data_IF_412074064930
#
_entry.id   IF_412074064930
#
_cell.length_a   1.000
_cell.length_b   1.000
_cell.length_c   1.000
_cell.angle_alpha   90.00
_cell.angle_beta   90.00
_cell.angle_gamma   90.00
#
_symmetry.space_group_name_H-M   'P 1'
#
loop_
_entity.id
_entity.type
_entity.pdbx_description
1 polymer ?
#
# COMPACT_ATOMS: atom_id res chain seq x y z
N UNK A 1 -3.61 -40.15 21.34
CA UNK A 1 -3.82 -38.89 22.72
C UNK A 1 -2.66 -37.95 22.54
N UNK A 2 -2.74 -36.79 21.96
CA UNK A 2 -1.34 -36.05 22.38
C UNK A 2 -0.97 -35.32 23.20
N UNK A 3 -0.23 -35.41 24.00
CA UNK A 3 -0.13 -34.56 25.51
C UNK A 3 -0.42 -33.09 25.59
N UNK A 4 -1.48 -32.86 25.77
CA UNK A 4 -1.45 -31.51 25.95
C UNK A 4 -0.82 -30.77 26.51
N UNK A 5 0.47 -30.22 25.93
CA UNK A 5 1.60 -29.47 26.45
C UNK A 5 0.93 -28.12 26.97
N UNK A 6 1.26 -27.48 28.14
CA UNK A 6 0.85 -26.03 28.72
C UNK A 6 0.88 -25.13 27.66
N UNK A 7 -0.24 -24.82 27.44
CA UNK A 7 0.10 -23.82 26.26
C UNK A 7 0.77 -22.74 26.16
N UNK A 8 1.67 -22.30 25.78
CA UNK A 8 2.57 -20.88 25.67
C UNK A 8 1.85 -20.23 26.16
N UNK A 9 1.90 -18.98 27.23
CA UNK A 9 1.79 -17.82 27.67
C UNK A 9 2.33 -17.15 26.51
N UNK A 10 0.73 -16.39 25.97
CA UNK A 10 1.26 -15.38 25.06
C UNK A 10 0.54 -15.46 23.43
N UNK A 11 0.60 -14.33 22.72
CA UNK A 11 0.15 -14.51 21.22
C UNK A 11 0.63 -15.27 20.30
N UNK A 12 2.27 -15.51 20.52
CA UNK A 12 3.14 -15.66 19.74
C UNK A 12 3.25 -17.13 20.42
N UNK A 13 3.28 -18.26 19.17
CA UNK A 13 3.63 -19.85 19.54
C UNK A 13 4.59 -20.24 18.10
N UNK A 14 5.97 -21.10 18.88
CA UNK A 14 6.56 -21.72 18.17
C UNK A 14 5.86 -23.20 17.74
N UNK A 15 6.01 -23.29 16.34
CA UNK A 15 5.74 -24.67 15.78
C UNK A 15 6.64 -25.41 15.73
N UNK A 16 6.55 -26.87 15.56
CA UNK A 16 7.90 -28.12 15.26
C UNK A 16 8.51 -27.75 13.92
N UNK A 17 8.74 -26.68 13.58
CA UNK A 17 10.01 -26.26 12.72
C UNK A 17 9.98 -24.79 12.64
N UNK A 18 10.41 -24.37 13.36
CA UNK A 18 10.85 -22.53 13.90
C UNK A 18 10.12 -21.78 13.16
N UNK A 19 8.77 -22.30 12.94
CA UNK A 19 7.99 -21.10 12.73
C UNK A 19 7.29 -20.84 13.60
N UNK A 20 6.87 -19.36 13.64
CA UNK A 20 6.23 -18.37 14.35
C UNK A 20 4.80 -18.12 14.08
N UNK A 21 4.06 -18.46 15.16
CA UNK A 21 2.23 -18.64 14.76
C UNK A 21 1.66 -17.37 15.90
N UNK A 22 1.08 -16.49 15.38
CA UNK A 22 0.16 -15.88 15.55
C UNK A 22 -1.03 -16.42 16.24
N UNK A 23 -1.64 -16.21 17.00
CA UNK A 23 -2.92 -16.52 17.86
C UNK A 23 -3.62 -15.10 18.29
N UNK A 24 -4.67 -15.44 17.59
CA UNK A 24 -5.67 -14.39 17.95
C UNK A 24 -7.20 -14.70 18.28
N UNK A 25 -8.22 -14.63 19.04
CA UNK A 25 -9.66 -14.63 19.42
C UNK A 25 -10.44 -14.24 18.30
N UNK A 26 -11.30 -15.33 17.71
CA UNK A 26 -12.55 -14.26 16.90
C UNK A 26 -13.32 -14.26 18.36
N UNK A 27 -14.54 -13.61 17.49
CA UNK A 27 -15.87 -13.24 18.23
C UNK A 27 -16.47 -14.53 18.53
N UNK A 28 -16.70 -15.63 17.86
CA UNK A 28 -16.80 -16.55 17.55
C UNK A 28 -16.59 -17.80 18.64
N UNK A 29 -15.47 -17.69 19.56
CA UNK A 29 -14.42 -18.06 20.63
C UNK A 29 -13.67 -19.34 20.16
N UNK A 30 -13.66 -18.83 18.51
CA UNK A 30 -12.55 -19.73 17.49
C UNK A 30 -10.92 -19.25 18.08
N UNK A 31 -10.20 -19.83 17.57
CA UNK A 31 -9.04 -19.46 17.48
C UNK A 31 -7.94 -19.49 16.04
N UNK A 32 -7.96 -18.62 15.64
CA UNK A 32 -7.35 -17.67 14.62
C UNK A 32 -5.95 -18.69 14.59
N UNK A 33 -5.36 -18.64 13.74
CA UNK A 33 -3.66 -19.20 13.73
C UNK A 33 -2.95 -18.30 12.62
N UNK A 34 -2.11 -17.45 12.55
CA UNK A 34 -1.55 -17.06 11.13
C UNK A 34 -0.12 -16.90 11.48
N UNK A 35 0.56 -17.25 10.13
CA UNK A 35 1.94 -17.40 9.84
C UNK A 35 2.40 -15.53 10.62
N UNK A 36 3.79 -15.61 11.37
CA UNK A 36 4.19 -14.01 11.28
C UNK A 36 5.14 -14.24 10.09
N UNK A 37 5.34 -12.87 9.62
CA UNK A 37 6.33 -12.73 8.43
C UNK A 37 7.10 -11.64 9.04
N UNK A 38 8.24 -12.26 9.53
CA UNK A 38 9.23 -11.48 10.12
C UNK A 38 9.33 -9.65 9.54
N UNK A 39 9.59 -8.88 10.48
CA UNK A 39 9.70 -7.97 9.47
C UNK A 39 11.69 -7.42 8.64
N UNK A 40 12.49 -8.57 8.89
CA UNK A 40 13.25 -8.76 7.61
C UNK A 40 13.02 -9.22 6.56
N UNK A 41 12.11 -10.26 6.24
CA UNK A 41 11.49 -10.22 5.28
C UNK A 41 10.80 -9.47 4.18
N UNK A 42 11.55 -8.31 3.88
CA UNK A 42 10.97 -7.53 3.43
C UNK A 42 10.27 -7.03 2.42
N UNK A 43 10.48 -8.50 1.40
CA UNK A 43 10.65 -8.79 0.15
C UNK A 43 8.89 -9.80 -0.37
N UNK A 44 9.44 -10.42 0.81
CA UNK A 44 7.97 -11.68 0.77
C UNK A 44 6.72 -11.25 1.39
N UNK A 45 7.02 -9.74 2.61
CA UNK A 45 6.14 -8.87 2.70
C UNK A 45 5.80 -8.05 1.76
N UNK A 46 6.37 -7.23 1.19
CA UNK A 46 5.73 -6.92 -0.04
C UNK A 46 4.67 -7.32 -0.87
N UNK A 47 5.54 -8.38 -1.47
CA UNK A 47 4.70 -9.36 -2.07
C UNK A 47 3.42 -9.81 -1.76
N UNK A 48 3.33 -9.88 -0.80
CA UNK A 48 1.89 -10.45 -0.52
C UNK A 48 0.70 -9.76 0.07
N UNK A 49 1.79 -8.39 0.42
CA UNK A 49 0.84 -7.13 0.54
C UNK A 49 0.46 -6.54 -0.96
N UNK A 50 0.87 -6.91 -2.23
CA UNK A 50 0.70 -6.61 -3.71
C UNK A 50 -0.34 -6.83 -4.10
N UNK A 51 0.37 -8.67 -3.57
CA UNK A 51 -1.27 -9.46 -4.47
C UNK A 51 -2.51 -9.34 -3.59
N UNK A 52 -2.44 -9.05 -2.51
CA UNK A 52 -3.47 -8.71 -1.49
C UNK A 52 -4.13 -7.34 -1.91
N UNK A 53 -3.47 -6.19 -2.50
CA UNK A 53 -4.13 -4.83 -2.93
C UNK A 53 -4.54 -5.97 -4.14
N UNK A 54 -3.70 -5.75 -5.67
CA UNK A 54 -4.26 -6.38 -6.00
C UNK A 54 -5.74 -7.16 -6.37
N UNK A 55 -5.84 -8.04 -5.52
CA UNK A 55 -7.00 -8.67 -5.69
C UNK A 55 -8.35 -8.44 -4.82
N UNK A 56 -7.86 -7.23 -4.25
CA UNK A 56 -9.06 -6.88 -3.75
C UNK A 56 -9.59 -5.21 -5.46
N UNK A 57 -9.15 -5.37 -6.43
CA UNK A 57 -9.11 -4.64 -6.89
C UNK A 57 -8.92 -2.95 -6.64
N UNK A 58 -7.87 -2.62 -5.83
CA UNK A 58 -7.38 -1.24 -5.36
C UNK A 58 -8.34 -0.58 -4.71
N UNK A 59 -8.93 -1.24 -3.62
CA UNK A 59 -10.30 -0.36 -3.26
C UNK A 59 -9.91 0.07 -1.40
N UNK A 60 -8.59 -0.07 -1.64
CA UNK A 60 -7.55 0.66 -0.59
C UNK A 60 -7.73 -0.27 0.53
N UNK A 61 -7.09 0.20 2.11
CA UNK A 61 -6.47 0.21 3.04
C UNK A 61 -6.50 -1.10 3.41
N UNK A 62 -8.48 -1.21 4.31
CA UNK A 62 -9.24 -2.18 4.75
C UNK A 62 -9.45 -3.17 3.94
N UNK A 63 -10.03 -3.19 2.60
CA UNK A 63 -10.11 -4.25 1.54
C UNK A 63 -8.57 -5.14 1.48
N UNK A 64 -7.68 -4.26 0.83
CA UNK A 64 -6.67 -4.94 0.63
C UNK A 64 -5.80 -6.14 2.00
N UNK A 65 -5.99 -5.34 3.24
CA UNK A 65 -5.92 -5.78 4.50
C UNK A 65 -6.50 -7.34 4.82
N UNK A 66 -8.12 -7.13 4.47
CA UNK A 66 -8.73 -8.34 4.19
C UNK A 66 -8.41 -9.95 3.96
N UNK A 67 -7.60 -9.36 2.61
CA UNK A 67 -6.96 -10.67 1.85
C UNK A 67 -5.42 -11.18 2.43
N UNK A 68 -5.50 -10.29 3.60
CA UNK A 68 -4.14 -10.94 3.93
C UNK A 68 -4.38 -11.80 5.61
N UNK A 69 -5.34 -13.50 5.48
CA UNK A 69 -5.76 -14.20 5.83
C UNK A 69 -4.94 -15.12 7.16
N UNK A 70 -4.22 -15.32 6.05
CA UNK A 70 -3.03 -16.37 6.45
C UNK A 70 -1.67 -15.58 7.33
N UNK A 71 -1.45 -14.76 7.43
CA UNK A 71 -0.38 -14.21 7.14
C UNK A 71 -0.14 -12.90 8.55
N UNK A 72 0.08 -13.34 9.60
CA UNK A 72 0.34 -12.08 10.65
C UNK A 72 1.65 -10.74 10.33
N UNK A 73 1.16 -9.74 9.83
CA UNK A 73 2.40 -8.51 9.60
C UNK A 73 2.51 -7.67 10.63
N UNK A 74 3.27 -7.60 11.27
CA UNK A 74 3.76 -6.92 12.66
C UNK A 74 3.79 -5.11 11.57
N UNK A 75 2.80 -4.25 12.09
CA UNK A 75 3.11 -3.17 11.35
C UNK A 75 2.28 -3.28 9.87
N UNK A 76 1.90 -4.03 9.29
CA UNK A 76 1.24 -4.31 7.89
C UNK A 76 0.57 -3.19 7.65
N UNK A 77 0.06 -2.51 8.39
CA UNK A 77 -1.30 -1.25 8.01
C UNK A 77 -0.47 -0.03 7.64
N UNK A 78 0.79 -0.06 8.25
CA UNK A 78 1.69 1.03 7.71
C UNK A 78 1.95 0.60 6.33
N UNK A 79 3.01 -0.61 6.25
CA UNK A 79 3.44 -0.80 5.17
C UNK A 79 2.11 -0.69 3.76
N UNK A 80 0.99 -1.08 4.24
CA UNK A 80 0.09 -0.98 3.13
C UNK A 80 -0.34 0.10 2.83
N UNK A 81 -0.38 1.13 3.75
CA UNK A 81 -0.42 2.40 3.21
C UNK A 81 0.67 3.29 2.31
N UNK A 82 1.91 2.65 2.69
CA UNK A 82 2.57 3.10 1.85
C UNK A 82 3.02 2.61 0.33
N UNK A 83 2.26 1.39 0.66
CA UNK A 83 2.41 0.92 -0.92
C UNK A 83 1.37 1.47 -2.04
N UNK A 84 -0.13 1.80 -0.87
CA UNK A 84 -1.05 2.39 -1.72
C UNK A 84 -0.62 3.67 -2.38
N UNK A 85 0.15 4.10 -1.38
CA UNK A 85 0.49 6.04 -1.92
C UNK A 85 1.67 5.45 -3.29
N UNK A 86 2.35 4.62 -3.28
CA UNK A 86 2.95 4.36 -4.56
C UNK A 86 2.08 3.77 -5.74
N UNK A 87 1.20 3.30 -5.45
CA UNK A 87 0.44 2.48 -6.19
C UNK A 87 -0.33 3.69 -7.52
N UNK A 88 0.48 3.35 -8.66
CA UNK A 88 0.17 4.32 -9.78
C UNK A 88 -1.53 4.14 -10.15
N UNK A 89 -2.03 2.98 -10.27
CA UNK A 89 -3.59 2.70 -10.56
C UNK A 89 -3.98 3.25 -9.38
N UNK A 90 -3.90 2.98 -8.17
CA UNK A 90 -4.51 4.01 -7.14
C UNK A 90 -4.92 5.54 -7.55
N UNK A 91 -3.49 5.76 -7.67
CA UNK A 91 -2.96 7.64 -7.80
C UNK A 91 -4.02 7.91 -9.21
N UNK A 92 -4.22 7.22 -10.35
CA UNK A 92 -4.66 7.45 -11.22
C UNK A 92 -6.22 7.19 -10.96
N UNK A 93 -6.55 6.55 -10.42
CA UNK A 93 -7.98 6.27 -10.22
C UNK A 93 -8.48 7.48 -9.17
N UNK A 94 -7.74 7.61 -8.35
CA UNK A 94 -8.07 8.97 -7.18
C UNK A 94 -7.53 10.57 -7.42
N UNK A 95 -7.24 10.50 -8.98
CA UNK A 95 -6.88 11.98 -9.12
C UNK A 95 -7.87 12.98 -9.20
N UNK A 96 -8.01 13.97 -8.57
CA UNK A 96 -8.82 15.18 -8.73
C UNK A 96 -8.77 15.45 -10.02
N UNK A 97 -10.02 14.90 -10.70
CA UNK A 97 -10.45 15.39 -11.94
C UNK A 97 -10.91 17.05 -12.63
N UNK A 98 -10.83 17.67 -11.32
CA UNK A 98 -11.57 19.47 -11.01
C UNK A 98 -10.40 20.06 -10.71
N UNK A 99 -9.82 21.15 -11.67
CA UNK A 99 -8.56 22.00 -11.80
C UNK A 99 -8.83 22.48 -11.22
N UNK A 100 -8.47 23.26 -10.03
CA UNK A 100 -9.00 24.91 -8.71
C UNK A 100 -7.89 25.79 -9.19
N UNK A 101 -7.00 25.51 -9.86
CA UNK A 101 -6.42 26.65 -10.99
C UNK A 101 -5.73 25.56 -12.13
N UNK A 102 -5.89 26.39 -13.59
CA UNK A 102 -5.29 25.68 -14.61
C UNK A 102 -4.08 25.24 -14.66
N UNK A 103 -3.65 24.22 -15.08
CA UNK A 103 -2.36 23.97 -15.50
C UNK A 103 -1.59 25.23 -15.31
N UNK A 104 -0.95 25.78 -15.31
CA UNK A 104 0.68 26.93 -15.44
C UNK A 104 0.05 27.99 -15.20
N UNK A 105 -1.08 28.05 -14.68
CA UNK A 105 -1.68 29.49 -13.95
C UNK A 105 -0.88 29.39 -12.11
N UNK A 106 -1.00 28.73 -11.55
CA UNK A 106 -0.44 28.79 -10.42
C UNK A 106 -0.95 29.74 -9.28
N UNK A 107 -0.18 30.59 -8.88
CA UNK A 107 -0.44 31.53 -7.50
C UNK A 107 -0.85 32.66 -8.51
N UNK A 108 -0.49 32.94 -9.66
CA UNK A 108 -0.42 34.14 -10.40
C UNK A 108 -1.49 34.57 -11.49
N UNK A 109 -2.88 33.76 -11.40
CA UNK A 109 -4.21 34.67 -11.92
C UNK A 109 -4.62 36.26 -12.00
N UNK A 110 -4.09 36.34 -10.67
CA UNK A 110 -4.33 38.10 -11.46
C UNK A 110 -3.60 38.71 -12.24
N UNK A 111 -2.30 38.36 -11.72
CA UNK A 111 -0.72 38.89 -13.32
C UNK A 111 -1.21 38.27 -14.73
N UNK A 112 -1.86 37.16 -14.55
CA UNK A 112 -1.88 36.24 -16.07
C UNK A 112 -3.85 36.96 -16.12
N UNK A 113 -4.73 37.46 -15.97
CA UNK A 113 -5.59 38.15 -16.10
C UNK A 113 -5.24 39.61 -17.05
N UNK A 114 -4.23 40.20 -16.85
CA UNK A 114 -4.03 41.65 -17.52
C UNK A 114 -2.95 41.48 -18.45
N UNK A 115 -2.83 40.03 -18.83
CA UNK A 115 -2.05 39.80 -20.39
C UNK A 115 -3.17 39.35 -21.21
N UNK A 116 -2.43 39.87 -22.82
CA UNK A 116 -3.00 39.49 -24.04
C UNK A 116 -3.01 37.80 -24.27
N UNK A 117 -4.14 37.01 -24.39
CA UNK A 117 -3.67 35.76 -25.09
C UNK A 117 -3.19 35.75 -26.25
N UNK A 118 -2.41 34.00 -25.30
CA UNK A 118 -0.88 33.90 -26.09
C UNK A 118 0.57 34.31 -25.45
N UNK A 119 -0.01 35.55 -24.67
CA UNK A 119 1.23 36.50 -23.92
C UNK A 119 2.32 35.02 -23.88
N UNK A 120 2.43 34.03 -23.26
CA UNK A 120 3.31 32.54 -23.27
C UNK A 120 2.53 31.62 -23.39
N UNK A 121 3.23 30.93 -24.42
CA UNK A 121 3.19 29.58 -24.49
C UNK A 121 3.99 28.52 -24.41
N UNK A 122 3.87 27.65 -22.77
CA UNK A 122 4.52 26.26 -22.61
C UNK A 122 3.88 25.16 -22.87
N UNK A 123 4.77 24.41 -23.55
CA UNK A 123 4.33 22.53 -23.72
C UNK A 123 5.19 22.23 -23.01
N UNK A 124 4.65 21.27 -22.16
CA UNK A 124 4.92 19.74 -21.50
C UNK A 124 4.79 18.55 -21.95
N UNK A 125 5.16 17.53 -22.01
CA UNK A 125 5.03 16.40 -22.57
C UNK A 125 5.42 15.52 -20.88
N UNK A 126 3.97 14.70 -21.01
CA UNK A 126 3.73 13.58 -19.54
C UNK A 126 4.08 12.63 -19.93
N UNK A 127 5.09 11.79 -19.70
CA UNK A 127 5.43 10.53 -19.68
C UNK A 127 4.89 9.62 -18.92
N UNK A 128 3.94 8.90 -19.04
CA UNK A 128 3.54 7.98 -18.14
C UNK A 128 4.04 6.45 -18.48
N UNK A 129 4.74 5.65 -18.00
CA UNK A 129 5.06 4.51 -17.95
C UNK A 129 6.67 4.24 -18.05
N UNK A 130 7.20 5.12 -18.53
CA UNK A 130 8.69 4.37 -19.36
C UNK A 130 9.97 5.01 -18.13
N UNK A 131 10.44 3.82 -17.78
CA UNK A 131 11.52 4.03 -17.09
C UNK A 131 12.40 5.51 -17.32
N UNK A 132 12.59 6.75 -16.51
CA UNK A 132 13.27 7.62 -16.50
C UNK A 132 15.07 6.83 -16.44
N UNK A 133 15.55 6.20 -17.44
CA UNK A 133 17.16 6.37 -17.28
C UNK A 133 17.53 7.54 -17.21
N UNK A 134 17.90 8.48 -16.40
CA UNK A 134 18.51 9.68 -16.21
C UNK A 134 19.93 9.46 -16.44
N UNK A 135 20.18 9.89 -18.59
CA UNK A 135 21.05 10.36 -19.46
C UNK A 135 21.57 11.91 -18.77
N UNK A 136 22.53 11.58 -17.96
CA UNK A 136 23.56 12.87 -17.69
C UNK A 136 24.39 12.73 -18.49
N UNK A 137 24.72 13.86 -19.56
CA UNK A 137 25.67 14.47 -20.52
C UNK A 137 25.91 15.67 -19.56
#
# INVERSE_FOLDING_TARGET
>A
MVRDGVAPSGPYVITDGDLVVFRTGTPFGSVLRQYVLPKSAVALRKKVLLDAHHRCGHQGLRPSLSHVEDFHLPSGTRQMRDLLHLCVVCRTLRARRSWNSLPSVGSDVLDLSTKCPYYKVAIDYFAVGDKIINLVT
#
